data_IF_370087749014
#
_entry.id   IF_370087749014
#
_cell.length_a   1.000
_cell.length_b   1.000
_cell.length_c   1.000
_cell.angle_alpha   90.00
_cell.angle_beta   90.00
_cell.angle_gamma   90.00
#
_symmetry.space_group_name_H-M   'P 1'
#
loop_
_entity.id
_entity.type
_entity.pdbx_description
1 polymer ?
#
# COMPACT_ATOMS: atom_id res chain seq x y z
N UNK A 1 23.63 -23.88 12.06
CA UNK A 1 22.94 -22.73 11.47
C UNK A 1 22.10 -23.60 10.89
N UNK A 2 20.91 -22.94 11.38
CA UNK A 2 19.38 -23.00 10.74
C UNK A 2 19.23 -22.85 9.33
N UNK A 3 19.14 -23.63 8.19
CA UNK A 3 19.03 -23.13 7.18
C UNK A 3 17.59 -23.67 6.88
N UNK A 4 17.24 -22.46 6.06
CA UNK A 4 15.62 -22.45 6.03
C UNK A 4 15.16 -22.17 3.98
N UNK A 5 14.49 -23.33 3.82
CA UNK A 5 14.43 -23.03 2.59
C UNK A 5 13.65 -22.06 2.14
N UNK A 6 14.05 -21.06 1.62
CA UNK A 6 12.95 -19.50 1.01
C UNK A 6 12.73 -20.04 -0.50
N UNK A 7 10.94 -19.76 -0.20
CA UNK A 7 10.28 -19.98 -1.50
C UNK A 7 9.51 -18.40 -1.78
N UNK A 8 10.83 -18.17 -3.06
CA UNK A 8 10.31 -16.97 -3.46
C UNK A 8 8.80 -16.54 -3.88
N UNK A 9 8.14 -17.39 -4.43
CA UNK A 9 7.03 -17.38 -4.19
C UNK A 9 5.95 -17.31 -2.69
N UNK A 10 6.28 -17.42 -1.83
CA UNK A 10 5.62 -16.77 -0.72
C UNK A 10 6.14 -15.51 -0.95
N UNK A 11 6.91 -14.68 -0.92
CA UNK A 11 7.37 -13.00 -0.80
C UNK A 11 7.20 -12.49 -1.86
N UNK A 12 6.53 -13.04 -2.60
CA UNK A 12 5.33 -12.30 -3.68
C UNK A 12 4.04 -11.67 -3.10
N UNK A 13 3.51 -10.44 -3.09
CA UNK A 13 2.43 -9.96 -3.02
C UNK A 13 1.27 -10.63 -3.61
N UNK A 14 -0.21 -11.22 -3.45
CA UNK A 14 -0.78 -12.01 -3.78
C UNK A 14 -1.52 -11.03 -4.66
N UNK A 15 -1.62 -10.48 -5.82
CA UNK A 15 -2.17 -9.84 -6.58
C UNK A 15 -3.85 -10.42 -7.57
N UNK A 16 -4.77 -9.91 -7.20
CA UNK A 16 -6.34 -9.97 -8.18
C UNK A 16 -6.24 -9.65 -9.11
N UNK A 17 -6.45 -10.05 -9.94
CA UNK A 17 -6.59 -9.28 -11.55
C UNK A 17 -5.43 -8.40 -11.86
N UNK A 18 -4.08 -8.76 -11.11
CA UNK A 18 -2.95 -7.97 -11.68
C UNK A 18 -2.67 -6.73 -10.74
N UNK A 19 -3.70 -6.95 -9.83
CA UNK A 19 -3.74 -5.55 -8.76
C UNK A 19 -3.60 -6.04 -7.27
N UNK A 20 -3.36 -5.32 -6.03
CA UNK A 20 -3.60 -5.81 -4.61
C UNK A 20 -4.93 -5.82 -4.22
N UNK A 21 -5.65 -6.62 -3.82
CA UNK A 21 -6.63 -6.73 -3.19
C UNK A 21 -7.25 -5.36 -2.45
N UNK A 22 -6.23 -4.88 -1.63
CA UNK A 22 -6.81 -3.34 -1.22
C UNK A 22 -6.88 -2.33 -1.76
N UNK A 23 -6.55 -2.33 -3.51
CA UNK A 23 -6.77 -1.49 -3.99
C UNK A 23 -8.27 -1.79 -4.97
N UNK A 24 -8.28 -2.66 -5.25
CA UNK A 24 -9.65 -3.65 -5.72
C UNK A 24 -10.78 -3.32 -4.88
N UNK A 25 -10.65 -3.25 -3.16
CA UNK A 25 -11.58 -3.06 -2.69
C UNK A 25 -12.24 -1.86 -2.16
N UNK A 26 -10.95 -0.58 -2.60
CA UNK A 26 -11.53 0.37 -2.71
C UNK A 26 -12.28 0.70 -4.19
N UNK A 27 -11.33 0.64 -5.36
CA UNK A 27 -11.83 0.95 -6.81
C UNK A 27 -13.21 0.36 -6.80
N UNK A 28 -13.87 -0.44 -6.73
CA UNK A 28 -14.78 -0.98 -7.31
C UNK A 28 -16.22 -1.64 -6.23
N UNK A 29 -16.19 -0.84 -5.15
CA UNK A 29 -17.15 -0.51 -4.35
C UNK A 29 -17.48 0.95 -4.35
N UNK A 30 -16.85 1.97 -4.10
CA UNK A 30 -16.68 3.55 -4.69
C UNK A 30 -17.37 3.66 -6.02
N UNK A 31 -16.66 2.90 -6.89
CA UNK A 31 -17.56 3.14 -8.59
C UNK A 31 -18.98 2.89 -8.20
N UNK A 32 -19.45 1.27 -8.01
CA UNK A 32 -20.59 1.53 -7.73
C UNK A 32 -20.78 1.74 -6.63
N UNK A 33 -20.80 2.90 -5.90
CA UNK A 33 -21.86 3.19 -4.80
C UNK A 33 -21.87 4.67 -5.41
N UNK A 34 -20.81 4.94 -6.14
CA UNK A 34 -21.15 6.23 -7.07
C UNK A 34 -21.90 6.32 -8.01
N UNK A 35 -22.37 5.14 -9.03
CA UNK A 35 -23.24 4.79 -9.81
C UNK A 35 -24.51 4.87 -9.28
N UNK A 36 -24.73 4.26 -8.03
CA UNK A 36 -25.96 4.24 -7.47
C UNK A 36 -26.50 5.75 -7.11
N UNK A 37 -25.28 6.36 -6.11
CA UNK A 37 -26.04 7.83 -6.09
C UNK A 37 -25.98 8.85 -7.32
N UNK A 38 -24.89 9.18 -8.21
CA UNK A 38 -25.53 9.62 -9.59
C UNK A 38 -26.57 9.00 -10.60
N UNK A 39 -27.45 7.97 -9.72
CA UNK A 39 -27.99 7.19 -11.07
C UNK A 39 -27.43 7.22 -12.72
N UNK A 40 -26.34 6.96 -12.56
CA UNK A 40 -25.95 7.11 -14.38
C UNK A 40 -24.54 5.68 -14.29
N UNK A 41 -24.34 5.26 -14.97
CA UNK A 41 -22.89 4.09 -15.26
C UNK A 41 -21.75 5.02 -15.59
N UNK A 42 -21.62 5.97 -16.01
CA UNK A 42 -20.16 6.82 -15.77
C UNK A 42 -18.80 6.90 -14.61
N UNK A 43 -19.85 6.41 -13.20
CA UNK A 43 -18.42 6.45 -12.65
C UNK A 43 -17.58 5.08 -12.96
N UNK A 44 -18.28 3.80 -13.38
CA UNK A 44 -18.17 2.43 -13.63
C UNK A 44 -16.99 2.49 -14.87
N UNK A 45 -16.94 3.69 -15.97
CA UNK A 45 -16.05 3.89 -16.77
C UNK A 45 -14.64 4.94 -16.04
N UNK A 46 -14.83 5.03 -15.07
CA UNK A 46 -13.65 6.14 -14.22
C UNK A 46 -13.13 4.99 -13.55
N UNK A 47 -14.06 4.31 -12.80
CA UNK A 47 -13.05 2.87 -12.11
C UNK A 47 -12.52 1.95 -12.78
N UNK A 48 -12.99 1.68 -14.29
CA UNK A 48 -12.14 0.81 -15.01
C UNK A 48 -11.17 1.69 -15.34
N UNK A 49 -10.77 2.91 -15.60
CA UNK A 49 -9.85 3.52 -16.27
C UNK A 49 -8.52 3.21 -14.71
N UNK A 50 -9.23 3.49 -13.67
CA UNK A 50 -8.63 3.75 -12.34
C UNK A 50 -7.93 2.05 -12.52
N UNK A 51 -8.74 1.09 -12.73
CA UNK A 51 -8.05 0.10 -12.17
C UNK A 51 -7.12 -0.72 -13.14
N UNK A 52 -6.99 -0.11 -14.50
CA UNK A 52 -6.70 -0.10 -15.70
C UNK A 52 -4.73 0.24 -15.32
N UNK A 53 -4.95 1.60 -15.05
CA UNK A 53 -4.01 2.32 -14.35
C UNK A 53 -3.26 2.14 -13.50
N UNK A 54 -3.86 1.22 -12.19
CA UNK A 54 -3.38 0.76 -11.19
C UNK A 54 -2.41 -0.55 -11.82
N UNK A 55 -3.29 -1.38 -12.28
CA UNK A 55 -2.53 -2.84 -12.90
C UNK A 55 -1.27 -2.13 -14.12
N UNK A 56 -1.41 -1.38 -14.69
CA UNK A 56 -0.41 -1.24 -14.92
C UNK A 56 1.29 -0.56 -14.42
N UNK A 57 0.64 0.32 -13.25
CA UNK A 57 1.14 0.51 -11.68
C UNK A 57 2.23 -0.36 -11.24
N UNK A 58 1.36 -1.29 -10.95
CA UNK A 58 1.43 -2.84 -10.17
C UNK A 58 2.24 -3.90 -11.11
N UNK A 59 1.90 -3.56 -12.28
CA UNK A 59 3.20 -4.43 -12.98
C UNK A 59 4.36 -3.91 -13.11
N UNK A 60 4.62 -2.88 -13.13
CA UNK A 60 6.19 -2.43 -12.81
C UNK A 60 6.72 -2.56 -11.35
N UNK A 61 6.01 -2.12 -10.54
CA UNK A 61 6.61 -2.51 -9.23
C UNK A 61 4.87 -3.03 -8.42
N UNK A 62 4.91 -3.93 -7.98
CA UNK A 62 3.97 -5.25 -7.21
C UNK A 62 3.84 -4.71 -5.50
N UNK A 63 4.86 -4.07 -5.07
CA UNK A 63 4.94 -3.54 -3.71
C UNK A 63 4.96 -2.27 -3.60
N UNK A 64 5.10 -1.36 -4.66
CA UNK A 64 4.90 0.11 -4.67
C UNK A 64 3.82 1.21 -3.73
N UNK A 65 2.37 0.06 -3.45
CA UNK A 65 1.47 1.14 -2.91
C UNK A 65 1.87 0.37 -1.34
N UNK A 66 2.15 -0.84 -1.11
CA UNK A 66 2.23 -1.51 0.17
C UNK A 66 3.56 -0.35 1.16
N UNK A 67 4.36 0.04 0.17
CA UNK A 67 5.38 0.84 0.68
C UNK A 67 5.05 2.24 0.44
N UNK A 68 4.57 2.62 -0.29
CA UNK A 68 3.83 4.17 -0.09
C UNK A 68 2.78 4.59 1.25
N UNK A 69 2.17 3.28 1.42
CA UNK A 69 0.69 3.10 2.25
C UNK A 69 1.69 3.29 3.46
N UNK A 70 2.96 2.34 3.76
CA UNK A 70 3.54 2.23 5.38
C UNK A 70 4.06 3.67 4.89
N UNK A 71 4.38 4.06 4.30
CA UNK A 71 5.78 5.18 4.39
C UNK A 71 4.50 6.75 4.92
N UNK A 72 2.98 6.81 4.25
CA UNK A 72 2.28 7.78 4.97
C UNK A 72 2.19 7.35 6.11
N UNK A 73 1.84 6.40 6.65
CA UNK A 73 1.69 5.78 7.80
C UNK A 73 2.53 5.95 9.23
N UNK A 74 3.72 6.14 8.14
CA UNK A 74 4.70 6.80 9.46
C UNK A 74 5.35 8.04 9.04
N UNK A 75 4.56 8.41 7.93
CA UNK A 75 5.27 9.86 7.95
C UNK A 75 5.46 11.05 9.33
N UNK A 76 4.92 10.66 9.87
CA UNK A 76 5.07 11.41 11.29
C UNK A 76 6.05 10.48 12.51
N UNK A 77 6.84 9.46 12.21
CA UNK A 77 7.47 8.78 13.47
C UNK A 77 8.73 8.89 12.14
N UNK A 78 8.86 8.94 10.69
CA UNK A 78 10.32 8.80 10.24
C UNK A 78 10.83 10.55 9.89
N UNK A 79 11.02 10.80 10.36
CA UNK A 79 11.88 11.84 10.42
C UNK A 79 13.63 11.69 10.00
N UNK A 80 14.29 11.48 8.41
CA UNK A 80 15.53 11.35 8.28
C UNK A 80 16.62 12.37 8.98
N UNK A 81 16.34 13.28 9.83
CA UNK A 81 16.89 14.27 10.75
C UNK A 81 17.22 13.22 12.05
N UNK A 82 18.22 13.24 12.27
CA UNK A 82 18.38 12.70 13.44
C UNK A 82 18.54 14.29 14.53
N UNK A 83 17.40 14.46 15.18
CA UNK A 83 16.89 15.58 15.82
C UNK A 83 16.80 14.85 17.06
N UNK A 84 18.08 15.65 18.36
CA UNK A 84 18.45 15.34 19.79
C UNK A 84 16.71 15.49 20.57
N UNK A 85 16.22 16.31 20.18
CA UNK A 85 15.11 16.87 21.26
C UNK A 85 13.54 16.50 20.50
N UNK A 86 13.29 15.76 19.90
CA UNK A 86 12.12 15.03 19.53
C UNK A 86 11.17 14.66 20.80
N UNK A 87 9.93 14.91 21.29
CA UNK A 87 8.84 14.49 22.28
C UNK A 87 8.46 13.23 21.64
N UNK A 88 8.52 12.05 22.15
CA UNK A 88 8.40 10.41 22.01
C UNK A 88 9.64 10.07 21.05
N UNK A 89 10.56 9.84 21.80
CA UNK A 89 11.81 8.99 21.61
C UNK A 89 11.82 8.02 21.58
N UNK A 90 10.41 6.99 21.73
CA UNK A 90 10.49 5.31 21.40
C UNK A 90 9.96 5.06 20.18
N UNK A 91 10.24 4.72 19.34
CA UNK A 91 9.52 4.23 17.84
C UNK A 91 8.56 2.88 18.15
N UNK A 92 7.21 3.26 17.76
CA UNK A 92 6.47 2.26 17.75
C UNK A 92 6.66 0.99 18.28
N UNK A 93 6.23 -0.26 18.98
CA UNK A 93 6.17 -1.52 18.74
C UNK A 93 6.22 -2.18 17.63
N UNK A 94 7.59 -2.79 16.95
CA UNK A 94 7.54 -3.76 15.63
C UNK A 94 8.94 -2.39 14.37
N UNK A 95 9.05 -1.73 15.21
CA UNK A 95 10.13 -0.42 14.45
C UNK A 95 11.78 -1.25 15.16
N UNK A 96 12.72 -1.04 14.08
CA UNK A 96 13.66 -1.48 14.38
C UNK A 96 14.31 -1.50 15.59
N UNK A 97 14.65 -2.07 16.50
CA UNK A 97 15.29 -1.84 18.31
C UNK A 97 16.73 -1.36 17.91
N UNK A 98 17.49 -0.17 18.58
CA UNK A 98 18.27 0.14 18.51
C UNK A 98 19.13 1.17 17.77
N UNK A 99 18.12 1.32 16.33
CA UNK A 99 18.65 2.32 16.04
C UNK A 99 17.86 3.83 15.81
N UNK A 100 18.72 4.62 16.07
CA UNK A 100 18.20 6.08 16.21
C UNK A 100 17.63 6.78 14.80
N UNK A 101 16.78 7.40 14.92
CA UNK A 101 16.34 8.02 13.33
C UNK A 101 17.37 9.41 13.19
#
# INVERSE_FOLDING_TARGET
>A
MRQSPTYLALQRPRLAAGIGLKAIALIWPLGAMACILMETGWPLLVSVGAHVFLRWVYRRDQHILAIYIKYAQTSDHYAPGVYDELPGRERPRGYGRGVRC
#
